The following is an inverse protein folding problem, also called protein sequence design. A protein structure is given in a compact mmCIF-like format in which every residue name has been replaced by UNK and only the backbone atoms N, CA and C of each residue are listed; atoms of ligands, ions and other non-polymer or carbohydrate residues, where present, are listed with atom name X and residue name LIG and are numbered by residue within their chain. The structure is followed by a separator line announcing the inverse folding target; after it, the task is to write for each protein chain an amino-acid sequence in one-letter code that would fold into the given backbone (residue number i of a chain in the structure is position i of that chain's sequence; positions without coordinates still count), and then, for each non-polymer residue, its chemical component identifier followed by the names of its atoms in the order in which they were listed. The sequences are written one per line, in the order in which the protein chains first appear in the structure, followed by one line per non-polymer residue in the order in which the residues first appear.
data_IF_433293946323
#
_entry.id   IF_433293946323
#
_cell.length_a   1.000
_cell.length_b   1.000
_cell.length_c   1.000
_cell.angle_alpha   90.00
_cell.angle_beta   90.00
_cell.angle_gamma   90.00
#
_symmetry.space_group_name_H-M   'P 1'
#
loop_
_entity.id
_entity.type
_entity.pdbx_description
1 polymer ?
#
# COMPACT_ATOMS: atom_id res chain seq x y z
N UNK A 1 -0.39 7.47 9.23
CA UNK A 1 0.38 6.44 8.81
C UNK A 1 1.19 7.52 7.64
N UNK A 2 0.07 7.75 6.43
CA UNK A 2 0.49 7.91 5.42
C UNK A 2 1.03 9.43 5.48
N UNK A 3 0.55 10.46 6.35
CA UNK A 3 1.41 11.85 6.60
C UNK A 3 2.78 11.84 6.18
N UNK A 4 3.60 10.35 7.63
CA UNK A 4 4.70 10.76 7.60
C UNK A 4 5.62 9.93 6.43
N UNK A 5 4.88 9.35 5.55
CA UNK A 5 4.95 8.61 4.74
C UNK A 5 5.68 10.21 3.36
N UNK A 6 4.41 10.76 3.14
CA UNK A 6 4.56 12.19 2.40
C UNK A 6 5.26 13.23 2.93
N UNK A 7 5.28 12.98 4.08
CA UNK A 7 6.78 14.27 4.96
C UNK A 7 8.03 13.24 4.88
N UNK A 8 8.13 11.94 4.35
CA UNK A 8 9.62 11.81 4.14
C UNK A 8 9.61 11.95 3.01
N UNK A 9 8.91 11.78 1.70
CA UNK A 9 8.52 12.07 0.31
C UNK A 9 9.01 13.59 -0.06
N UNK A 10 8.68 14.06 0.54
CA UNK A 10 8.70 15.72 0.57
C UNK A 10 10.69 16.25 1.57
N UNK A 11 10.72 15.34 2.02
CA UNK A 11 12.35 15.71 2.67
C UNK A 11 13.21 14.84 2.25
N UNK A 12 12.87 14.50 0.52
CA UNK A 12 14.03 13.62 0.33
C UNK A 12 15.16 14.91 -0.94
N UNK A 13 16.48 14.66 -0.94
CA UNK A 13 17.40 14.93 -1.46
C UNK A 13 17.40 15.19 -2.43
N UNK A 14 17.68 16.20 -3.49
CA UNK A 14 17.10 16.32 -4.77
C UNK A 14 18.14 15.43 -5.76
N UNK A 15 18.24 15.05 -6.66
CA UNK A 15 19.01 14.12 -6.92
C UNK A 15 19.26 14.52 -8.48
N UNK A 16 20.65 14.15 -8.79
CA UNK A 16 20.98 15.14 -10.07
C UNK A 16 20.73 14.52 -11.27
N UNK A 17 19.64 13.49 -11.31
CA UNK A 17 19.27 13.10 -13.10
C UNK A 17 18.04 14.36 -12.96
N UNK A 18 17.32 15.08 -12.46
CA UNK A 18 16.57 16.09 -12.11
C UNK A 18 17.46 16.91 -13.08
N UNK A 19 18.39 17.53 -13.04
CA UNK A 19 18.86 18.36 -13.60
C UNK A 19 19.32 17.83 -15.17
N UNK A 20 19.06 16.86 -15.54
CA UNK A 20 18.79 16.19 -16.38
C UNK A 20 17.77 16.19 -17.60
N UNK A 21 16.55 16.33 -17.03
CA UNK A 21 15.39 16.35 -17.06
C UNK A 21 14.90 17.97 -17.91
N UNK A 22 14.14 18.10 -18.88
CA UNK A 22 13.24 19.28 -19.72
C UNK A 22 12.96 19.97 -18.40
N UNK A 23 12.89 21.38 -18.17
CA UNK A 23 12.15 21.86 -17.29
C UNK A 23 10.69 21.84 -17.48
N UNK A 24 9.40 21.38 -16.13
CA UNK A 24 8.12 21.26 -16.60
C UNK A 24 7.55 22.74 -17.06
N UNK A 25 6.97 22.04 -17.90
CA UNK A 25 5.79 23.44 -18.60
C UNK A 25 4.95 23.74 -17.60
N UNK A 26 4.46 25.31 -17.43
CA UNK A 26 3.35 25.77 -16.53
C UNK A 26 1.76 25.02 -16.73
N UNK A 27 1.39 24.79 -17.90
CA UNK A 27 0.56 24.24 -17.94
C UNK A 27 0.47 22.11 -18.10
N UNK A 28 1.36 22.05 -17.89
CA UNK A 28 1.95 20.15 -17.53
C UNK A 28 1.38 19.78 -16.32
N UNK A 29 0.42 19.08 -16.74
CA UNK A 29 -0.28 18.68 -15.20
C UNK A 29 0.39 17.63 -14.29
N UNK A 30 -0.09 18.30 -12.95
CA UNK A 30 0.65 17.99 -11.69
C UNK A 30 0.74 16.22 -11.36
N UNK A 31 -0.12 15.31 -12.01
CA UNK A 31 -0.11 14.26 -12.00
C UNK A 31 -0.64 13.77 -13.36
N UNK A 32 1.16 12.91 -13.93
CA UNK A 32 0.96 12.48 -15.23
C UNK A 32 -0.08 11.08 -15.41
N UNK A 33 -0.37 10.87 -16.26
CA UNK A 33 -1.83 9.66 -16.64
C UNK A 33 -0.61 8.33 -16.13
N UNK A 34 0.74 8.07 -16.20
CA UNK A 34 1.60 7.37 -15.71
C UNK A 34 1.77 7.13 -14.11
N UNK A 35 1.71 8.22 -13.40
CA UNK A 35 1.50 8.64 -12.26
C UNK A 35 -0.08 8.01 -11.55
N UNK A 36 -1.45 8.66 -12.55
CA UNK A 36 -2.68 8.12 -12.40
C UNK A 36 -2.77 6.32 -12.62
N UNK A 37 -2.17 5.95 -13.29
CA UNK A 37 -2.57 4.65 -13.25
C UNK A 37 -1.36 3.35 -12.17
N UNK A 38 -0.39 4.14 -12.14
CA UNK A 38 -0.13 3.34 -10.80
C UNK A 38 -0.60 3.51 -9.07
N UNK A 39 -0.90 4.91 -9.07
CA UNK A 39 -1.90 5.45 -8.03
C UNK A 39 -3.34 4.06 -8.32
N UNK A 40 -4.10 4.39 -9.21
CA UNK A 40 -5.40 3.48 -9.29
C UNK A 40 -4.61 1.80 -8.92
N UNK A 41 -4.05 0.89 -9.54
CA UNK A 41 -3.62 0.00 -9.62
C UNK A 41 -3.21 -0.41 -7.96
N UNK A 42 -2.29 0.38 -7.54
CA UNK A 42 -1.94 0.20 -5.91
C UNK A 42 -3.63 0.16 -5.30
N UNK A 43 -4.25 1.40 -5.45
CA UNK A 43 -5.50 1.67 -4.53
C UNK A 43 -6.47 0.25 -4.87
N UNK A 44 -6.84 0.01 -5.97
CA UNK A 44 -7.61 -1.37 -6.26
C UNK A 44 -7.15 -2.26 -5.68
N UNK A 45 -5.66 -2.89 -5.61
CA UNK A 45 -4.97 -4.00 -5.03
C UNK A 45 -5.56 -3.85 -3.60
N UNK A 46 -5.44 -2.64 -2.83
CA UNK A 46 -5.32 -2.18 -1.40
C UNK A 46 -6.57 -2.72 -1.00
N UNK A 47 -8.17 -2.30 -1.73
CA UNK A 47 -9.02 -2.72 -1.49
C UNK A 47 -9.63 -4.02 -1.72
N UNK A 48 -9.14 -4.56 -3.09
CA UNK A 48 -9.59 -6.14 -3.38
C UNK A 48 -9.22 -6.89 -2.33
N UNK A 49 -7.75 -6.53 -1.39
CA UNK A 49 -7.11 -7.36 -0.06
C UNK A 49 -7.77 -6.64 0.98
N UNK A 50 -8.49 -6.00 1.27
CA UNK A 50 -9.59 -5.91 2.20
C UNK A 50 -10.64 -6.45 2.51
N UNK A 51 -11.19 -6.53 1.14
CA UNK A 51 -12.44 -7.07 0.87
C UNK A 51 -11.92 -8.51 1.18
N UNK A 52 -11.00 -8.89 0.65
CA UNK A 52 -10.86 -10.58 0.87
C UNK A 52 -10.68 -11.20 1.76
N UNK A 53 -9.64 -10.46 2.70
CA UNK A 53 -9.49 -10.38 4.00
C UNK A 53 -11.20 -10.28 5.15
N UNK A 54 -11.48 -9.20 4.55
CA UNK A 54 -12.78 -9.03 5.73
C UNK A 54 -14.15 -10.21 5.19
N UNK A 55 -14.38 -10.13 4.11
CA UNK A 55 -15.56 -11.53 3.84
C UNK A 55 -14.62 -12.70 4.45
N UNK A 56 -13.54 -13.52 3.75
CA UNK A 56 -13.10 -14.54 3.86
C UNK A 56 -11.24 -14.83 4.92
N UNK A 57 -11.68 -13.99 5.35
CA UNK A 57 -10.48 -14.01 6.81
C UNK A 57 -10.63 -15.12 7.54
N UNK A 58 -11.52 -15.49 8.10
CA UNK A 58 -11.78 -16.03 9.21
C UNK A 58 -11.00 -17.83 8.30
N UNK A 59 -11.97 -18.29 7.25
CA UNK A 59 -11.40 -19.71 6.33
C UNK A 59 -10.00 -19.61 5.81
N UNK A 60 -9.60 -17.70 5.33
CA UNK A 60 -7.90 -18.08 4.37
C UNK A 60 -7.40 -18.42 5.91
N UNK A 61 -7.57 -17.59 6.95
CA UNK A 61 -6.50 -17.74 8.05
C UNK A 61 -6.26 -18.92 8.96
N UNK A 62 -6.93 -19.59 8.35
CA UNK A 62 -7.37 -20.97 9.48
C UNK A 62 -7.65 -21.43 10.80
N UNK A 63 -8.42 -20.31 11.17
CA UNK A 63 -8.98 -19.71 12.56
C UNK A 63 -10.17 -21.00 12.69
N UNK A 64 -10.49 -21.80 12.19
CA UNK A 64 -11.56 -22.53 12.90
C UNK A 64 -11.58 -23.00 13.44
N UNK A 65 -10.91 -22.92 14.29
CA UNK A 65 -10.69 -23.70 16.20
C UNK A 65 -10.63 -22.64 16.96
N UNK A 66 -11.02 -21.43 17.00
CA UNK A 66 -11.23 -20.06 17.85
C UNK A 66 -12.75 -20.11 17.88
N UNK A 67 -12.85 -19.08 19.35
CA UNK A 67 -14.40 -18.65 19.21
C UNK A 67 -14.38 -17.90 18.47
N UNK A 68 -15.84 -17.41 17.34
CA UNK A 68 -16.57 -16.34 16.65
C UNK A 68 -15.72 -15.18 17.33
N UNK A 69 -15.64 -14.61 18.43
CA UNK A 69 -15.66 -13.31 18.58
C UNK A 69 -13.71 -13.21 18.49
N UNK A 70 -13.12 -14.17 18.73
CA UNK A 70 -11.38 -14.39 18.89
C UNK A 70 -11.08 -13.85 17.64
N UNK A 71 -11.48 -15.40 16.66
CA UNK A 71 -11.60 -15.17 15.26
C UNK A 71 -11.56 -13.86 14.70
N UNK A 72 -12.57 -13.18 15.22
CA UNK A 72 -12.64 -11.91 14.25
C UNK A 72 -11.92 -10.69 14.62
N UNK A 73 -11.42 -10.69 16.18
CA UNK A 73 -10.20 -10.10 16.31
C UNK A 73 -8.73 -10.21 15.86
N UNK A 74 -8.57 -11.27 15.99
CA UNK A 74 -7.33 -11.57 14.98
C UNK A 74 -7.36 -11.39 13.74
N UNK A 75 -8.56 -11.60 12.77
CA UNK A 75 -8.86 -10.89 11.49
C UNK A 75 -8.82 -9.45 11.35
N UNK A 76 -9.17 -8.69 12.42
CA UNK A 76 -9.49 -7.47 11.93
C UNK A 76 -7.64 -6.94 12.29
N UNK A 77 -6.90 -7.41 13.73
CA UNK A 77 -5.79 -7.10 13.75
C UNK A 77 -4.84 -7.32 12.51
N UNK A 78 -5.10 -8.36 11.77
CA UNK A 78 -4.45 -9.22 10.77
C UNK A 78 -4.07 -8.18 9.57
N UNK A 79 -5.87 -7.45 9.57
CA UNK A 79 -6.36 -6.72 8.62
C UNK A 79 -5.57 -5.35 8.53
N UNK A 80 -5.41 -4.63 9.85
CA UNK A 80 -4.75 -3.26 10.16
C UNK A 80 -3.14 -3.60 10.17
N UNK A 81 -2.95 -4.54 10.36
CA UNK A 81 -1.34 -4.94 10.01
C UNK A 81 -0.84 -4.79 8.52
N UNK A 82 -1.86 -5.80 8.09
CA UNK A 82 -1.19 -6.24 6.59
C UNK A 82 -1.85 -4.62 5.65
N UNK A 83 -2.81 -3.47 6.34
CA UNK A 83 -2.61 -2.29 6.01
C UNK A 83 -1.51 -1.88 6.13
N UNK A 84 -1.17 -1.51 7.26
CA UNK A 84 0.46 -0.24 7.19
C UNK A 84 1.67 -1.22 6.82
N UNK A 85 2.20 -2.51 6.46
CA UNK A 85 2.41 -3.12 5.63
C UNK A 85 2.18 -2.31 4.44
N UNK A 86 1.32 -2.93 3.62
CA UNK A 86 0.77 -1.96 2.62
C UNK A 86 1.29 -0.81 2.18
N UNK A 87 0.97 0.14 3.19
CA UNK A 87 1.50 1.48 3.47
C UNK A 87 3.18 1.64 3.58
N UNK A 88 3.59 0.99 3.99
CA UNK A 88 5.17 1.07 3.97
C UNK A 88 5.87 0.72 3.00
N UNK A 89 5.05 -0.11 2.27
CA UNK A 89 5.97 -0.75 0.82
C UNK A 89 5.49 0.57 -0.33
N UNK A 90 3.71 0.85 -0.08
CA UNK A 90 3.66 2.10 -0.84
C UNK A 90 4.66 2.98 -1.10
N UNK A 91 5.14 3.33 0.08
CA UNK A 91 5.73 4.96 0.23
C UNK A 91 7.28 4.32 -0.61
N UNK A 92 7.82 2.94 -0.58
CA UNK A 92 9.36 2.89 -1.22
C UNK A 92 8.61 3.01 -2.72
N UNK A 93 7.31 2.61 -3.02
CA UNK A 93 7.22 2.81 -4.85
C UNK A 93 7.00 3.78 -5.12
N UNK A 94 6.05 4.96 -4.33
CA UNK A 94 6.28 6.38 -4.14
C UNK A 94 7.09 6.94 -4.76
N UNK A 95 8.36 6.97 -4.29
CA UNK A 95 9.59 7.89 -4.31
C UNK A 95 10.25 7.36 -5.67
N UNK A 96 9.96 6.49 -6.30
CA UNK A 96 10.51 6.24 -8.39
C UNK A 96 9.49 5.73 -7.92
N UNK A 97 8.45 6.23 -9.26
CA UNK A 97 7.10 5.57 -9.78
C UNK A 97 7.63 4.90 -11.05
N UNK A 98 9.02 5.76 -11.48
CA UNK A 98 9.49 5.26 -13.38
C UNK A 98 10.68 4.56 -13.19
N UNK A 99 11.22 4.48 -12.12
CA UNK A 99 12.70 3.52 -11.98
C UNK A 99 12.41 1.99 -11.15
N UNK A 100 12.65 0.84 -12.08
CA UNK A 100 12.11 -0.31 -11.58
C UNK A 100 13.54 -0.76 -10.42
N UNK A 101 14.35 -0.02 -10.02
CA UNK A 101 15.14 -0.16 -8.79
C UNK A 101 14.86 0.54 -7.77
N UNK A 102 13.58 0.52 -7.19
CA UNK A 102 13.30 1.37 -5.96
C UNK A 102 13.84 0.97 -4.66
N UNK A 103 14.75 0.42 -4.33
CA UNK A 103 15.94 0.23 -3.33
C UNK A 103 16.88 0.61 -3.91
N UNK A 104 17.70 1.19 -5.06
CA UNK A 104 18.80 2.25 -5.57
C UNK A 104 18.38 3.50 -4.95
N UNK A 105 19.18 3.49 -3.72
CA UNK A 105 18.81 4.98 -2.96
C UNK A 105 18.21 4.50 -1.67
N UNK A 106 17.07 3.91 -1.73
CA UNK A 106 16.47 3.62 -0.55
C UNK A 106 16.87 4.19 0.77
N UNK A 107 17.95 3.26 1.16
CA UNK A 107 18.90 3.32 2.26
C UNK A 107 19.68 4.20 2.47
N UNK A 108 20.05 4.97 1.23
CA UNK A 108 20.84 6.02 1.32
C UNK A 108 20.53 7.49 1.99
N UNK A 109 18.98 7.29 2.08
CA UNK A 109 18.54 8.78 2.62
C UNK A 109 18.09 7.75 4.03
N UNK A 110 18.94 8.81 5.46
CA UNK A 110 18.33 8.37 6.51
C UNK A 110 17.28 9.00 7.11
N UNK A 111 16.44 10.15 6.50
CA UNK A 111 15.04 10.43 6.53
C UNK A 111 14.02 9.29 6.58
N UNK A 112 14.29 8.96 5.61
CA UNK A 112 13.38 7.77 4.64
C UNK A 112 13.49 6.86 5.21
N UNK A 113 14.64 6.17 6.38
CA UNK A 113 15.15 4.89 6.32
C UNK A 113 14.15 5.06 7.65
N UNK A 114 14.62 6.16 8.56
CA UNK A 114 13.96 6.95 9.80
C UNK A 114 13.11 6.81 9.79
N UNK A 115 11.97 7.09 9.08
CA UNK A 115 10.39 7.28 9.41
C UNK A 115 9.95 5.57 8.68
N UNK A 116 10.75 4.67 7.97
CA UNK A 116 10.03 3.45 8.04
C UNK A 116 10.49 2.39 9.55
N UNK A 117 11.50 2.85 9.65
CA UNK A 117 11.82 2.04 11.13
C UNK A 117 10.89 2.83 11.61
N UNK A 118 10.69 4.28 12.19
CA UNK A 118 9.81 4.70 12.89
C UNK A 118 8.22 4.01 13.08
N UNK A 119 8.06 4.24 11.73
CA UNK A 119 6.35 3.26 11.59
C UNK A 119 6.62 2.04 12.00
N UNK A 120 7.66 1.19 11.49
CA UNK A 120 7.60 -0.59 12.16
C UNK A 120 8.01 -0.85 13.43
N UNK A 121 8.53 0.34 13.92
CA UNK A 121 8.62 0.28 15.54
C UNK A 121 7.08 0.45 16.31
N UNK A 122 6.67 1.62 15.72
CA UNK A 122 5.76 1.21 16.41
C UNK A 122 4.11 0.82 16.23
N UNK A 123 4.42 -0.12 14.67
CA UNK A 123 3.93 -1.30 14.53
C UNK A 123 3.60 -2.32 15.41
N UNK A 124 4.71 -2.96 16.02
CA UNK A 124 5.34 -3.26 16.60
C UNK A 124 5.18 -3.25 18.21
N UNK A 125 5.20 -1.80 18.46
CA UNK A 125 4.50 -1.50 19.99
C UNK A 125 3.06 -1.58 20.06
N UNK A 126 2.34 -1.37 19.03
CA UNK A 126 0.62 -1.71 18.99
C UNK A 126 0.40 -2.77 18.87
N UNK A 127 0.84 -3.34 18.44
CA UNK A 127 0.47 -5.14 18.36
C UNK A 127 0.94 -5.65 19.71
N UNK A 128 1.78 -5.52 20.31
CA UNK A 128 2.30 -5.90 21.26
C UNK A 128 1.96 -5.39 22.91
N UNK A 129 1.37 -3.78 22.68
CA UNK A 129 1.34 -3.53 24.13
C UNK A 129 -0.40 -2.90 24.25
N UNK A 130 -0.72 -2.03 22.82
CA UNK A 130 -1.88 -1.28 22.75
C UNK A 130 -2.92 -2.69 22.76
N UNK A 131 -3.07 -3.93 22.91
CA UNK A 131 -3.92 -4.82 22.60
C UNK A 131 -5.06 -4.31 22.92
N UNK A 132 -5.00 -3.57 24.66
CA UNK A 132 -6.14 -3.42 25.27
C UNK A 132 -7.12 -2.08 24.41
N UNK A 133 -6.34 -1.42 23.83
CA UNK A 133 -6.90 0.16 23.26
C UNK A 133 -7.73 -0.13 22.59
N UNK A 134 -7.20 -0.96 21.13
CA UNK A 134 -7.47 -1.13 20.20
C UNK A 134 -8.00 -2.09 19.58
N UNK A 135 -8.60 -3.23 20.97
CA UNK A 135 -9.30 -4.49 20.64
C UNK A 135 -8.49 -5.46 19.78
N UNK A 136 -7.02 -5.42 19.68
CA UNK A 136 -6.56 -6.16 19.31
C UNK A 136 -5.52 -7.06 19.69
N UNK A 137 -5.39 -8.30 18.85
CA UNK A 137 -4.65 -9.70 19.78
C UNK A 137 -3.20 -9.92 19.00
N UNK A 138 -2.65 -10.45 19.97
CA UNK A 138 -1.05 -10.26 19.34
C UNK A 138 -1.03 -11.66 18.39
N UNK A 139 -0.52 -11.30 17.21
CA UNK A 139 -0.01 -11.77 16.26
C UNK A 139 1.12 -12.94 16.31
N UNK A 140 1.17 -13.99 16.16
CA UNK A 140 1.80 -14.82 16.07
C UNK A 140 2.98 -14.70 14.64
N UNK A 141 3.90 -15.15 14.75
CA UNK A 141 4.90 -14.72 13.74
C UNK A 141 4.60 -15.23 12.58
N UNK A 142 3.79 -16.19 12.16
CA UNK A 142 3.00 -16.29 10.45
C UNK A 142 2.53 -15.72 9.94
N UNK A 143 1.87 -14.88 11.12
CA UNK A 143 0.76 -14.22 10.57
C UNK A 143 1.27 -12.61 10.29
N UNK A 144 2.81 -12.56 10.77
CA UNK A 144 3.28 -11.29 10.54
C UNK A 144 4.11 -11.27 9.26
N UNK A 145 4.45 -12.77 9.18
CA UNK A 145 5.44 -13.20 7.40
C UNK A 145 4.44 -13.25 6.13
N UNK A 146 3.03 -13.58 6.52
CA UNK A 146 1.90 -13.66 5.66
C UNK A 146 1.83 -11.97 5.55
N UNK A 147 1.75 -10.92 6.46
CA UNK A 147 1.15 -9.54 5.95
C UNK A 147 2.34 -9.12 5.49
N UNK A 148 3.40 -9.32 5.23
CA UNK A 148 4.96 -8.94 4.52
C UNK A 148 4.97 -9.26 3.50
N UNK A 149 4.31 -11.15 2.83
CA UNK A 149 4.32 -10.78 2.32
C UNK A 149 3.20 -10.70 0.65
N UNK A 150 2.19 -10.40 1.94
CA UNK A 150 1.05 -9.80 0.98
C UNK A 150 1.39 -7.88 0.65
N UNK A 151 2.46 -7.22 1.50
CA UNK A 151 3.04 -5.78 1.23
C UNK A 151 3.78 -6.20 -0.31
N UNK A 152 4.54 -7.54 0.27
CA UNK A 152 5.55 -7.37 -1.02
C UNK A 152 5.24 -7.74 -2.33
N UNK A 153 3.73 -8.48 -2.42
CA UNK A 153 3.06 -8.30 -3.82
C UNK A 153 2.37 -6.98 -4.14
N UNK A 154 1.91 -6.07 -3.40
CA UNK A 154 2.16 -4.79 -4.00
C UNK A 154 3.10 -4.07 -4.54
N UNK A 155 4.68 -3.98 -4.17
CA UNK A 155 5.94 -3.87 -4.44
C UNK A 155 5.70 -4.66 -6.15
N UNK A 156 5.88 -6.05 -6.75
CA UNK A 156 6.12 -7.01 -7.73
C UNK A 156 4.75 -6.37 -8.21
N UNK A 157 3.58 -6.02 -7.97
CA UNK A 157 2.50 -5.31 -9.09
C UNK A 157 2.90 -4.14 -9.40
N UNK A 158 3.89 -3.34 -8.84
CA UNK A 158 3.84 -2.34 -9.28
C UNK A 158 5.07 -2.31 -10.38
N UNK A 159 5.78 -2.91 -10.18
CA UNK A 159 6.65 -3.54 -11.12
C UNK A 159 6.59 -3.70 -12.30
N UNK A 160 5.17 -4.88 -12.30
CA UNK A 160 4.73 -5.37 -13.27
C UNK A 160 3.78 -4.35 -14.04
N UNK A 161 3.16 -2.83 -13.33
CA UNK A 161 2.55 -2.00 -14.08
C UNK A 161 3.19 -0.83 -14.61
N UNK A 162 4.69 -0.69 -14.26
CA UNK A 162 5.49 -0.16 -14.66
C UNK A 162 5.90 -0.85 -16.54
N UNK A 163 6.21 -2.21 -16.33
CA UNK A 163 6.42 -2.89 -17.73
C UNK A 163 5.67 -2.94 -18.15
N UNK A 164 4.43 -3.33 -17.97
CA UNK A 164 3.01 -3.74 -19.12
C UNK A 164 2.24 -2.31 -19.74
N UNK A 165 2.69 -1.36 -19.10
CA UNK A 165 3.19 0.08 -19.95
C UNK A 165 1.83 0.60 -21.09
N UNK A 166 0.63 -0.26 -20.95
CA UNK A 166 -0.10 0.37 -21.87
C UNK A 166 -1.55 0.70 -21.42
N UNK A 167 -1.34 2.12 -21.52
CA UNK A 167 -2.47 2.89 -21.17
C UNK A 167 -3.93 2.47 -21.17
N UNK A 168 -4.24 2.01 -22.38
CA UNK A 168 -5.39 1.81 -23.27
C UNK A 168 -6.23 0.76 -21.97
N UNK A 169 -5.54 -0.22 -21.41
CA UNK A 169 -6.73 -1.10 -20.60
C UNK A 169 -6.24 -0.70 -19.00
N UNK A 170 -5.90 0.03 -18.60
CA UNK A 170 -6.18 1.07 -17.43
C UNK A 170 -7.91 1.91 -17.35
N UNK A 171 -7.34 3.20 -18.84
CA UNK A 171 -9.20 3.87 -18.72
C UNK A 171 -10.05 3.09 -19.42
N UNK A 172 -9.81 1.89 -19.91
CA UNK A 172 -11.15 0.95 -20.13
C UNK A 172 -11.66 0.25 -18.58
N UNK A 173 -10.39 0.02 -17.84
CA UNK A 173 -10.90 -0.49 -16.67
C UNK A 173 -11.64 0.77 -15.77
N UNK A 174 -11.40 1.68 -15.80
CA UNK A 174 -11.51 3.21 -14.66
C UNK A 174 -13.39 3.55 -15.45
N UNK A 175 -13.22 3.09 -16.70
CA UNK A 175 -15.09 3.91 -17.34
C UNK A 175 -16.11 2.41 -16.81
N UNK A 176 -14.68 1.25 -16.96
CA UNK A 176 -15.87 0.09 -16.49
C UNK A 176 -16.38 0.11 -15.37
N UNK A 177 -15.56 0.65 -14.13
CA UNK A 177 -15.96 0.71 -12.47
C UNK A 177 -16.24 2.04 -12.55
N UNK A 178 -16.14 3.04 -13.33
CA UNK A 178 -17.16 4.52 -12.94
C UNK A 178 -18.64 3.90 -13.26
N UNK A 179 -18.94 3.27 -14.64
CA UNK A 179 -20.05 3.12 -15.12
C UNK A 179 -20.68 1.53 -14.23
N UNK A 180 -19.82 1.02 -13.64
CA UNK A 180 -20.86 0.06 -12.81
C UNK A 180 -21.00 0.74 -11.01
N UNK A 181 -20.08 1.81 -10.54
CA UNK A 181 -20.24 2.39 -9.78
C UNK A 181 -21.88 3.38 -9.40
N UNK A 182 -21.97 4.06 -11.54
CA UNK A 182 -22.88 4.66 -11.72
C UNK A 182 -24.29 3.81 -11.75
N UNK A 183 -24.22 2.99 -12.29
CA UNK A 183 -25.34 1.67 -12.49
C UNK A 183 -25.87 1.40 -11.19
N UNK A 184 -24.81 1.48 -10.10
CA UNK A 184 -25.24 1.07 -8.62
C UNK A 184 -25.81 1.95 -7.82
N UNK A 185 -25.63 3.35 -8.28
CA UNK A 185 -26.21 4.47 -7.54
C UNK A 185 -27.89 4.31 -7.95
N UNK A 186 -28.16 4.09 -9.23
CA UNK A 186 -29.31 4.11 -10.31
C UNK A 186 -30.37 3.41 -9.31
N UNK A 187 -29.70 2.15 -9.00
CA UNK A 187 -30.67 0.98 -8.72
C UNK A 187 -30.78 0.73 -6.59
N UNK A 188 -30.24 1.75 -6.02
CA UNK A 188 -30.74 2.35 -4.95
C UNK A 188 -31.58 3.49 -4.85
#
# INVERSE_FOLDING_TARGET
MDTLGALALATEPPTDNLMKRNPVGRREPLVTNIMWRNLFVQALYQVAILLIFDFDGVRILRLQNESRSDAEKITNTFIFNTFVFCQIFNEFNARKPEEKNVFKGATKNHLFMGIIGITTVFQILIIQFLGKFFKIVRLGWRLWLVSIAIGLVRYALQNLATYYGSVNLFFQSFECITSFMHNLTILT
#
